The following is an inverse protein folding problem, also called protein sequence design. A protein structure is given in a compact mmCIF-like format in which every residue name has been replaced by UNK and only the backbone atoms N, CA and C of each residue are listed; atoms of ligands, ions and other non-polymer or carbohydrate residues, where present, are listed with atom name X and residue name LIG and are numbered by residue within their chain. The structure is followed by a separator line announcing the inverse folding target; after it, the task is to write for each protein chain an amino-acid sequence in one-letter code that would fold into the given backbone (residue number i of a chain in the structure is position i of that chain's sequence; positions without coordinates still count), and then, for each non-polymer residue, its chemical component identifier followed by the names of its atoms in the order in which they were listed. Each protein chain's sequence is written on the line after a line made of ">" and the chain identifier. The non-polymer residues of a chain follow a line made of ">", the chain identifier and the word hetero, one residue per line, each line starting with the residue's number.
data_IF_874950761159
#
_entry.id   IF_874950761159
#
_cell.length_a   1.000
_cell.length_b   1.000
_cell.length_c   1.000
_cell.angle_alpha   90.00
_cell.angle_beta   90.00
_cell.angle_gamma   90.00
#
_symmetry.space_group_name_H-M   'P 1'
#
loop_
_entity.id
_entity.type
_entity.pdbx_description
1 polymer ?
#
# COMPACT_ATOMS: atom_id res chain seq x y z
N UNK A 1 -22.29 -10.16 -5.35
CA UNK A 1 -21.19 -9.74 -5.40
C UNK A 1 -20.82 -10.04 -6.64
N UNK A 2 -20.13 -9.02 -7.31
CA UNK A 2 -18.82 -9.44 -8.81
C UNK A 2 -18.11 -10.10 -8.60
N UNK A 3 -17.69 -11.16 -9.37
CA UNK A 3 -16.28 -11.37 -9.55
C UNK A 3 -15.29 -10.44 -8.73
N UNK A 4 -15.19 -9.56 -9.53
CA UNK A 4 -14.43 -7.98 -10.00
C UNK A 4 -14.66 -7.50 -8.59
N UNK A 5 -15.34 -7.54 -7.72
CA UNK A 5 -15.52 -6.91 -6.02
C UNK A 5 -14.36 -7.89 -5.18
N UNK A 6 -14.87 -8.95 -5.46
CA UNK A 6 -13.98 -9.85 -4.82
C UNK A 6 -12.75 -9.96 -5.05
N UNK A 7 -12.38 -9.71 -6.12
CA UNK A 7 -10.85 -9.43 -6.69
C UNK A 7 -10.11 -8.14 -5.89
N UNK A 8 -11.20 -7.18 -5.86
CA UNK A 8 -10.64 -6.14 -5.25
C UNK A 8 -10.74 -6.04 -3.85
N UNK A 9 -11.08 -6.78 -2.99
CA UNK A 9 -11.55 -6.74 -1.86
C UNK A 9 -10.02 -7.84 -1.41
N UNK A 10 -9.66 -9.32 -2.03
CA UNK A 10 -8.06 -10.09 -1.93
C UNK A 10 -7.10 -9.14 -2.04
N UNK A 11 -6.75 -8.67 -2.78
CA UNK A 11 -5.88 -7.23 -3.29
C UNK A 11 -5.61 -6.39 -2.37
N UNK A 12 -6.87 -5.88 -1.64
CA UNK A 12 -6.62 -5.25 -0.76
C UNK A 12 -6.27 -5.69 -0.06
N UNK A 13 -6.74 -6.65 0.80
CA UNK A 13 -6.17 -7.55 1.75
C UNK A 13 -4.51 -7.83 1.37
N UNK A 14 -4.11 -8.00 0.57
CA UNK A 14 -2.46 -8.30 0.04
C UNK A 14 -2.46 -6.81 0.21
N UNK A 15 -2.41 -5.89 -0.61
CA UNK A 15 -1.69 -4.84 0.29
C UNK A 15 -2.01 -4.10 1.60
N UNK A 16 -2.45 -4.87 2.19
CA UNK A 16 -2.61 -4.21 3.98
C UNK A 16 -1.47 -4.90 4.43
N UNK A 17 -1.31 -6.34 3.91
CA UNK A 17 -0.66 -7.15 4.71
C UNK A 17 1.17 -6.30 3.95
N UNK A 18 1.17 -6.11 3.00
CA UNK A 18 2.37 -5.68 2.36
C UNK A 18 2.74 -4.57 3.26
N UNK A 19 1.82 -3.54 3.54
CA UNK A 19 2.11 -1.98 4.22
C UNK A 19 2.53 -2.61 5.70
N UNK A 20 1.75 -3.59 6.36
CA UNK A 20 2.29 -4.06 7.77
C UNK A 20 3.63 -4.38 7.71
N UNK A 21 4.10 -5.18 6.67
CA UNK A 21 5.70 -5.84 6.76
C UNK A 21 6.41 -4.75 6.23
N UNK A 22 6.39 -3.40 5.61
CA UNK A 22 6.83 -2.29 5.41
C UNK A 22 7.19 -1.61 6.74
N UNK A 23 6.18 -1.53 7.67
CA UNK A 23 5.83 -0.99 8.87
C UNK A 23 6.91 -1.21 9.54
N UNK A 24 6.70 -2.71 9.71
CA UNK A 24 7.36 -3.40 10.70
C UNK A 24 9.32 -3.44 10.63
N UNK A 25 9.46 -3.56 9.28
CA UNK A 25 10.89 -3.08 9.00
C UNK A 25 11.67 -1.95 9.08
N UNK A 26 10.16 -0.68 9.01
CA UNK A 26 10.66 0.76 9.30
C UNK A 26 11.06 0.60 10.43
N UNK A 27 9.84 0.57 11.21
CA UNK A 27 10.33 0.48 13.17
C UNK A 27 11.93 -0.12 13.06
N UNK A 28 11.77 -1.83 12.95
CA UNK A 28 13.24 -2.34 13.27
C UNK A 28 14.91 -1.48 12.74
N UNK A 29 14.33 -0.71 11.66
CA UNK A 29 15.47 0.06 11.17
C UNK A 29 15.95 1.18 11.45
N UNK A 30 14.72 1.80 12.13
CA UNK A 30 14.23 2.82 13.02
C UNK A 30 15.01 2.66 14.32
N UNK A 31 14.65 1.83 15.27
CA UNK A 31 15.19 0.94 16.68
C UNK A 31 16.95 0.76 16.49
N UNK A 32 17.26 0.07 15.40
CA UNK A 32 18.89 -0.38 15.02
C UNK A 32 19.42 1.03 14.82
N UNK A 33 18.89 2.47 14.38
CA UNK A 33 19.55 3.61 14.05
C UNK A 33 19.62 3.92 15.48
N UNK A 34 18.54 4.02 16.05
CA UNK A 34 19.12 4.32 17.71
C UNK A 34 19.81 3.75 18.63
N UNK A 35 19.92 2.62 18.33
CA UNK A 35 21.05 1.54 19.13
C UNK A 35 22.38 2.35 18.27
N UNK A 36 22.63 2.28 17.32
CA UNK A 36 23.55 2.92 16.64
C UNK A 36 24.34 4.30 17.34
N UNK A 37 23.36 5.27 17.53
CA UNK A 37 23.60 6.45 17.72
C UNK A 37 23.35 6.48 19.43
N UNK A 38 23.06 5.92 20.14
CA UNK A 38 23.33 5.34 21.30
C UNK A 38 24.65 4.65 22.05
N UNK A 39 25.08 3.74 20.64
CA UNK A 39 26.27 3.58 21.20
C UNK A 39 27.79 4.34 20.96
N UNK A 40 27.27 5.04 19.56
CA UNK A 40 28.07 6.01 19.60
C UNK A 40 28.64 7.39 20.40
N UNK A 41 27.09 7.72 21.31
CA UNK A 41 27.76 8.49 22.22
C UNK A 41 28.02 8.03 23.89
N UNK A 42 27.98 6.68 23.90
CA UNK A 42 28.44 6.12 25.17
C UNK A 42 29.98 6.10 25.00
N UNK A 43 30.35 5.47 23.49
CA UNK A 43 31.77 5.81 23.19
C UNK A 43 32.37 7.15 23.52
N UNK A 44 31.49 8.14 23.24
CA UNK A 44 32.17 9.78 23.53
C UNK A 44 32.10 9.84 24.74
N UNK A 45 31.27 9.79 25.68
CA UNK A 45 31.29 9.28 27.32
C UNK A 45 32.32 8.87 27.98
N UNK A 46 32.19 7.48 27.46
CA UNK A 46 33.56 6.74 28.44
C UNK A 46 34.91 7.00 27.71
N UNK A 47 35.72 7.85 26.86
CA UNK A 47 36.39 8.45 25.66
C UNK A 47 37.21 9.98 26.64
N UNK A 48 35.77 10.60 27.25
CA UNK A 48 35.86 11.59 28.22
C UNK A 48 36.27 11.42 29.48
N UNK A 49 35.25 10.28 29.78
CA UNK A 49 35.66 9.64 31.50
C UNK A 49 37.19 8.89 31.92
N UNK A 50 37.47 8.28 30.32
CA UNK A 50 38.90 7.76 30.63
C UNK A 50 40.36 8.23 30.70
N UNK A 51 40.10 9.76 30.31
CA UNK A 51 40.63 11.16 30.44
C UNK A 51 41.02 11.12 31.78
N UNK A 52 40.08 11.23 32.41
CA UNK A 52 39.79 11.75 34.14
C UNK A 52 40.55 10.65 34.77
N UNK A 53 40.64 9.54 34.81
CA UNK A 53 40.87 8.14 35.94
C UNK A 53 42.29 7.66 35.39
N UNK A 54 42.98 6.83 36.13
CA UNK A 54 44.22 6.03 35.54
C UNK A 54 43.21 4.65 35.18
N UNK A 55 42.39 4.11 36.52
CA UNK A 55 41.44 3.12 36.24
C UNK A 55 40.78 3.09 34.66
N UNK A 56 40.17 4.21 34.15
CA UNK A 56 39.14 4.30 32.87
C UNK A 56 40.23 4.24 31.61
N UNK A 57 41.81 5.06 32.08
CA UNK A 57 42.88 4.57 31.26
C UNK A 57 42.98 2.91 30.58
N UNK A 58 43.05 2.58 31.82
CA UNK A 58 43.54 0.72 31.32
C UNK A 58 42.13 0.33 30.93
N UNK A 59 41.18 0.47 31.39
CA UNK A 59 39.75 -0.11 30.67
C UNK A 59 39.65 0.04 29.36
N UNK A 60 40.01 1.54 28.84
CA UNK A 60 38.78 2.16 27.68
C UNK A 60 39.31 1.17 26.36
N UNK A 61 40.62 0.90 26.26
CA UNK A 61 40.89 -0.01 25.36
C UNK A 61 39.79 -1.44 24.73
N UNK A 62 39.40 -1.87 25.29
CA UNK A 62 39.13 -3.21 25.59
C UNK A 62 37.23 -3.01 25.14
N UNK A 63 36.99 -1.72 26.38
CA UNK A 63 35.78 -1.06 25.83
C UNK A 63 35.42 -0.58 24.34
N UNK A 64 36.25 -0.01 23.54
CA UNK A 64 36.56 0.78 22.66
C UNK A 64 36.31 -0.23 21.55
N UNK A 65 37.15 -1.83 21.85
CA UNK A 65 37.16 -2.81 21.26
C UNK A 65 36.12 -3.60 21.07
N UNK A 66 35.39 -3.89 21.84
CA UNK A 66 34.10 -4.28 22.13
C UNK A 66 32.70 -3.75 21.40
N UNK A 67 32.87 -2.03 21.78
CA UNK A 67 31.88 -1.10 21.05
C UNK A 67 32.23 -0.80 19.82
N UNK A 68 33.75 -1.03 19.09
CA UNK A 68 33.68 -0.97 17.53
C UNK A 68 33.09 -2.56 17.16
N UNK A 69 33.41 -3.64 17.64
CA UNK A 69 32.77 -4.67 17.26
C UNK A 69 31.01 -4.82 17.04
N UNK A 70 30.47 -4.10 18.02
CA UNK A 70 29.17 -4.33 17.91
C UNK A 70 28.62 -2.96 16.91
N UNK A 71 29.20 -1.67 16.99
CA UNK A 71 28.95 -0.76 15.88
C UNK A 71 28.88 -1.55 14.56
N UNK A 72 29.92 -2.30 14.22
CA UNK A 72 30.02 -2.86 12.92
C UNK A 72 28.74 -4.04 12.67
N UNK A 73 28.05 -4.84 13.45
CA UNK A 73 27.51 -5.80 13.46
C UNK A 73 26.30 -4.72 13.18
N UNK A 74 25.76 -3.84 14.34
CA UNK A 74 24.72 -2.73 13.75
C UNK A 74 24.47 -2.30 12.41
N UNK A 75 26.05 -1.80 12.16
CA UNK A 75 26.24 -1.42 10.74
C UNK A 75 25.48 -2.05 9.67
N UNK A 76 25.80 -3.44 9.37
CA UNK A 76 25.99 -4.31 8.58
C UNK A 76 24.26 -4.77 8.50
N UNK A 77 23.43 -4.77 9.85
CA UNK A 77 22.50 -5.41 9.76
C UNK A 77 21.07 -4.30 9.33
N UNK A 78 21.74 -2.89 10.03
CA UNK A 78 21.30 -1.50 9.06
C UNK A 78 21.07 -1.65 7.66
N UNK A 79 22.03 -1.36 7.11
CA UNK A 79 22.54 -2.11 5.68
C UNK A 79 21.81 -3.04 5.36
N UNK A 80 21.66 -4.38 5.42
CA UNK A 80 20.90 -5.60 4.91
C UNK A 80 19.22 -4.86 5.79
N UNK A 81 18.69 -4.53 6.24
CA UNK A 81 17.30 -4.11 6.48
C UNK A 81 17.15 -2.73 5.65
N UNK A 82 18.12 -2.01 5.11
CA UNK A 82 17.58 -1.05 4.41
C UNK A 82 17.59 -1.62 2.93
N UNK A 83 17.69 -2.66 2.33
CA UNK A 83 17.68 -3.27 1.57
C UNK A 83 16.57 -4.15 1.43
N UNK A 84 16.27 -5.02 2.76
CA UNK A 84 14.81 -5.47 2.77
C UNK A 84 14.13 -4.67 2.93
N UNK A 85 13.98 -3.33 3.31
CA UNK A 85 12.78 -2.07 3.44
C UNK A 85 12.66 -1.73 2.09
N UNK A 86 13.89 -1.36 0.92
CA UNK A 86 13.62 -0.97 0.02
C UNK A 86 12.96 -1.97 -0.97
N UNK A 87 13.02 -3.49 -1.05
CA UNK A 87 12.20 -4.44 -1.14
C UNK A 87 10.50 -4.03 -1.12
N UNK A 88 10.64 -4.05 0.35
CA UNK A 88 8.81 -4.03 0.40
C UNK A 88 8.11 -3.35 0.32
N UNK A 89 9.10 -1.66 -0.26
CA UNK A 89 8.12 -0.88 -0.72
C UNK A 89 7.92 -1.16 -2.12
N UNK A 90 8.49 -1.85 -2.92
CA UNK A 90 8.70 -2.23 -3.73
C UNK A 90 7.50 -2.76 -4.17
N UNK A 91 7.23 -3.90 -3.16
CA UNK A 91 5.73 -4.78 -3.57
C UNK A 91 4.85 -4.02 -2.92
N UNK A 92 4.63 -2.97 -1.78
CA UNK A 92 3.81 -2.05 -1.49
C UNK A 92 3.11 -1.43 -3.08
N UNK A 93 4.22 -1.36 -3.81
CA UNK A 93 3.43 -0.28 -4.70
C UNK A 93 3.24 -0.94 -6.05
N UNK A 94 4.02 -2.47 -5.87
CA UNK A 94 3.42 -3.26 -7.25
C UNK A 94 1.62 -3.87 -6.53
N UNK A 95 1.43 -4.17 -5.39
CA UNK A 95 0.00 -4.67 -4.57
C UNK A 95 -0.75 -3.07 -4.84
N UNK A 96 -0.43 -2.00 -4.59
CA UNK A 96 -0.99 -1.09 -5.12
C UNK A 96 -1.53 -0.87 -6.49
N UNK A 97 -0.71 -1.13 -7.61
CA UNK A 97 -0.93 -1.10 -8.75
C UNK A 97 -2.11 -2.31 -8.98
N UNK A 98 -1.87 -3.65 -8.72
CA UNK A 98 -2.49 -4.55 -8.71
C UNK A 98 -4.20 -3.74 -8.51
N UNK A 99 -4.65 -3.26 -7.30
CA UNK A 99 -5.67 -2.86 -6.35
C UNK A 99 -6.21 -1.79 -7.44
N UNK A 100 -5.57 -0.84 -8.15
CA UNK A 100 -6.02 -0.01 -8.90
C UNK A 100 -6.74 -1.10 -10.47
N UNK A 101 -5.75 -1.70 -10.59
CA UNK A 101 -6.37 -2.54 -11.98
C UNK A 101 -7.62 -3.17 -11.92
N UNK A 102 -7.81 -3.86 -10.52
CA UNK A 102 -9.17 -4.38 -10.48
C UNK A 102 -10.22 -3.57 -9.69
N UNK A 103 -10.06 -2.21 -9.08
CA UNK A 103 -10.53 -1.06 -8.91
C UNK A 103 -11.51 -0.52 -10.15
N UNK A 104 -10.02 -0.37 -11.26
CA UNK A 104 -10.55 0.31 -12.75
C UNK A 104 -11.81 -0.48 -13.19
N UNK A 105 -11.28 -2.17 -13.51
CA UNK A 105 -11.62 -2.79 -14.26
C UNK A 105 -13.38 -3.02 -13.74
N UNK A 106 -13.89 -2.84 -12.76
CA UNK A 106 -14.75 -2.94 -11.99
C UNK A 106 -15.29 -2.09 -12.16
N UNK A 107 -15.11 -0.70 -12.10
CA UNK A 107 -15.97 0.62 -11.91
C UNK A 107 -16.15 0.66 -13.41
N UNK A 108 -15.39 0.15 -14.68
CA UNK A 108 -15.59 0.15 -15.97
C UNK A 108 -16.83 -1.00 -16.61
N UNK A 109 -16.81 -1.89 -15.45
CA UNK A 109 -17.79 -3.20 -15.79
C UNK A 109 -19.10 -2.51 -15.10
N UNK A 110 -19.51 -2.21 -13.88
CA UNK A 110 -20.47 -1.45 -13.50
C UNK A 110 -20.85 -0.23 -14.56
N UNK A 111 -19.78 0.27 -15.30
CA UNK A 111 -20.88 1.76 -15.89
C UNK A 111 -21.01 1.43 -17.30
N UNK A 112 -20.68 0.40 -17.71
CA UNK A 112 -20.97 -0.77 -18.72
C UNK A 112 -22.32 -0.93 -18.71
N UNK A 113 -22.27 -1.82 -17.45
CA UNK A 113 -24.29 -2.39 -17.25
C UNK A 113 -24.85 -1.46 -16.84
N UNK A 114 -24.74 0.01 -16.38
CA UNK A 114 -25.70 0.90 -16.83
C UNK A 114 -26.42 1.55 -17.90
N UNK A 115 -25.17 1.88 -18.71
CA UNK A 115 -25.30 1.78 -19.80
C UNK A 115 -26.05 0.98 -20.30
N UNK A 116 -26.03 -0.10 -20.42
CA UNK A 116 -26.48 -0.97 -21.58
C UNK A 116 -28.06 -0.80 -20.52
N UNK A 117 -28.38 -1.28 -19.46
CA UNK A 117 -29.76 -0.79 -18.70
C UNK A 117 -30.34 0.54 -19.50
N UNK A 118 -29.65 1.46 -19.58
CA UNK A 118 -29.92 3.05 -19.94
C UNK A 118 -30.61 2.07 -21.15
N UNK A 119 -29.92 2.07 -22.21
CA UNK A 119 -29.90 1.73 -23.56
C UNK A 119 -31.12 0.79 -23.95
N UNK A 120 -31.34 0.08 -22.64
CA UNK A 120 -32.56 -0.95 -23.01
C UNK A 120 -33.76 -0.52 -22.47
N UNK A 121 -33.83 0.35 -21.28
CA UNK A 121 -34.90 1.20 -21.04
C UNK A 121 -35.24 2.21 -21.80
N UNK A 122 -34.43 3.28 -22.68
CA UNK A 122 -34.75 3.86 -23.72
C UNK A 122 -35.46 3.63 -24.80
N UNK A 123 -34.95 2.00 -25.48
CA UNK A 123 -35.55 1.54 -26.59
C UNK A 123 -36.86 0.79 -25.98
N UNK A 124 -37.27 0.51 -25.06
CA UNK A 124 -38.83 -0.30 -24.69
C UNK A 124 -39.47 1.22 -24.34
N UNK A 125 -39.32 2.38 -23.82
CA UNK A 125 -39.85 3.67 -24.02
C UNK A 125 -39.77 3.94 -25.76
N UNK A 126 -39.15 3.89 -26.35
CA UNK A 126 -39.49 3.98 -27.77
C UNK A 126 -39.96 3.46 -28.18
N UNK A 127 -40.17 1.92 -28.21
CA UNK A 127 -41.39 0.56 -28.54
C UNK A 127 -42.82 1.10 -27.74
N UNK A 128 -42.65 1.50 -27.30
CA UNK A 128 -44.12 1.85 -26.37
C UNK A 128 -44.23 3.26 -26.95
N UNK A 129 -44.03 3.87 -27.10
CA UNK A 129 -44.20 5.77 -27.59
C UNK A 129 -44.57 5.38 -29.39
N UNK A 130 -43.70 4.25 -29.73
CA UNK A 130 -44.32 3.78 -31.48
C UNK A 130 -45.78 3.34 -31.40
N UNK A 131 -45.66 2.08 -30.09
CA UNK A 131 -46.89 1.66 -30.04
C UNK A 131 -48.19 2.16 -29.98
N UNK A 132 -48.06 3.44 -29.01
CA UNK A 132 -49.30 4.47 -28.50
C UNK A 132 -49.65 5.29 -29.84
N UNK A 133 -48.20 5.32 -30.74
CA UNK A 133 -48.56 6.46 -31.03
C UNK A 133 -49.33 5.69 -32.70
N UNK A 134 -49.62 4.33 -32.99
CA UNK A 134 -49.86 3.68 -33.94
C UNK A 134 -51.35 3.56 -33.99
N UNK A 135 -51.38 3.31 -32.26
CA UNK A 135 -52.80 2.96 -31.83
C UNK A 135 -53.97 4.34 -31.54
N UNK A 136 -53.33 5.58 -31.65
CA UNK A 136 -53.58 6.78 -32.10
C UNK A 136 -54.26 6.85 -33.35
N UNK A 137 -53.20 6.68 -34.14
CA UNK A 137 -53.36 6.75 -35.88
C UNK A 137 -54.20 5.60 -36.36
N UNK A 138 -54.37 4.31 -35.83
CA UNK A 138 -55.58 3.24 -36.29
C UNK A 138 -56.71 4.11 -35.36
N UNK A 139 -57.09 4.48 -34.62
CA UNK A 139 -58.19 5.03 -33.76
C UNK A 139 -58.68 6.37 -34.07
N UNK A 140 -57.73 7.05 -34.81
CA UNK A 140 -58.29 8.59 -35.75
C UNK A 140 -58.87 8.27 -36.99
N UNK A 141 -58.59 7.24 -37.86
CA UNK A 141 -58.48 6.48 -38.90
C UNK A 141 -59.76 5.56 -38.95
N UNK A 142 -60.37 5.08 -37.95
CA UNK A 142 -61.77 4.42 -37.82
C UNK A 142 -62.71 5.73 -37.07
N UNK A 143 -62.04 6.94 -36.49
CA UNK A 143 -63.53 7.40 -36.42
C UNK A 143 -63.93 8.78 -37.57
N UNK A 144 -62.86 8.56 -38.20
CA UNK A 144 -63.13 9.19 -40.10
C UNK A 144 -63.61 8.54 -40.55
N UNK A 145 -64.01 7.22 -40.33
CA UNK A 145 -64.68 6.56 -41.49
C UNK A 145 -66.40 6.12 -40.71
#
# INVERSE_FOLDING_TARGET
>A
MSALGSLVRVHTWALNEKRQTLAGLEQLAEKLRNDLEGLEAELQQERSAATGSIEGTIAFPAFVAAALERRKKLRVSIANLDLATEAARQEVREAYQEVKKYELARDNHERRERDRLALRERKALDELGTTLHQRKKIMQSESEG
#
